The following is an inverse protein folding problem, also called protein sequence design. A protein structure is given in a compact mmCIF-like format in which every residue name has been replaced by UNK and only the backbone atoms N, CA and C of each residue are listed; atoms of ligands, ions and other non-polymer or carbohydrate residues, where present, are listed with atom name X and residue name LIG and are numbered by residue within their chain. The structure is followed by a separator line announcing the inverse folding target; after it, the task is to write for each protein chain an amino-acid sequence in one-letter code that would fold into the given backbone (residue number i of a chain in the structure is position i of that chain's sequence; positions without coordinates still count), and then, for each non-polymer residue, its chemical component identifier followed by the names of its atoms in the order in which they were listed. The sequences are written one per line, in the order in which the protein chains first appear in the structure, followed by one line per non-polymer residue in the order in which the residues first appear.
data_IF_796335811614
#
_entry.id   IF_796335811614
#
_cell.length_a   1.000
_cell.length_b   1.000
_cell.length_c   1.000
_cell.angle_alpha   90.00
_cell.angle_beta   90.00
_cell.angle_gamma   90.00
#
_symmetry.space_group_name_H-M   'P 1'
#
loop_
_entity.id
_entity.type
_entity.pdbx_description
1 polymer ?
#
# COMPACT_ATOMS: atom_id res chain seq x y z
N UNK A 1 -6.14 21.49 3.26
CA UNK A 1 -5.20 20.49 2.93
C UNK A 1 -4.24 20.18 2.10
N UNK A 2 -4.70 20.24 0.63
CA UNK A 2 -4.14 20.13 -0.69
C UNK A 2 -3.08 21.28 -0.15
N UNK A 3 -3.56 22.35 -0.59
CA UNK A 3 -2.79 23.78 -0.63
C UNK A 3 -1.27 23.86 0.12
N UNK A 4 -1.20 23.44 1.32
CA UNK A 4 0.02 22.91 2.09
C UNK A 4 0.56 22.05 1.41
N UNK A 5 0.19 20.41 1.39
CA UNK A 5 0.82 19.49 0.41
C UNK A 5 1.69 19.97 -0.70
N UNK A 6 1.46 20.55 -1.63
CA UNK A 6 1.75 20.88 -2.70
C UNK A 6 2.73 21.43 -2.67
N UNK A 7 3.42 22.50 -1.29
CA UNK A 7 4.79 22.64 -1.17
C UNK A 7 5.74 21.59 -0.71
N UNK A 8 5.58 20.26 -0.87
CA UNK A 8 6.56 19.52 -0.46
C UNK A 8 6.82 19.27 -1.50
N UNK A 9 8.46 18.45 -1.81
CA UNK A 9 8.34 18.01 -3.20
C UNK A 9 7.92 16.39 -2.90
N UNK A 10 7.68 15.63 -1.94
CA UNK A 10 6.99 14.27 -2.07
C UNK A 10 5.36 13.98 -2.79
N UNK A 11 5.10 15.41 -2.91
CA UNK A 11 3.38 15.31 -3.08
C UNK A 11 3.28 15.18 -4.25
N UNK A 12 4.21 15.23 -5.41
CA UNK A 12 5.14 15.19 -6.89
C UNK A 12 4.96 13.64 -7.19
N UNK A 13 5.58 13.24 -6.30
CA UNK A 13 5.52 11.75 -6.15
C UNK A 13 4.64 10.56 -5.80
N UNK A 14 3.72 11.18 -4.89
CA UNK A 14 2.21 10.39 -4.58
C UNK A 14 1.71 10.92 -6.21
N UNK A 15 1.33 12.17 -6.42
CA UNK A 15 0.52 12.82 -7.75
C UNK A 15 0.78 11.77 -9.41
N UNK A 16 2.13 11.25 -9.18
CA UNK A 16 2.85 10.42 -10.31
C UNK A 16 2.23 8.95 -10.11
N UNK A 17 1.76 8.51 -8.89
CA UNK A 17 1.35 6.94 -8.94
C UNK A 17 -0.37 7.03 -9.74
N UNK A 18 0.07 6.15 -10.16
CA UNK A 18 -1.66 6.13 -11.40
C UNK A 18 -2.45 5.41 -10.45
N UNK A 19 -3.64 6.08 -10.19
CA UNK A 19 -4.94 6.10 -9.13
C UNK A 19 -4.87 7.34 -7.86
N UNK A 20 -3.39 7.89 -8.02
CA UNK A 20 -3.61 8.29 -6.37
C UNK A 20 -3.98 9.76 -7.28
N UNK A 21 -5.11 10.56 -6.95
CA UNK A 21 -5.22 11.60 -7.32
C UNK A 21 -4.80 12.69 -6.16
N UNK A 22 -5.27 14.60 -6.56
CA UNK A 22 -4.27 15.52 -5.72
C UNK A 22 -4.91 15.21 -4.41
N UNK A 23 -6.26 15.11 -4.14
CA UNK A 23 -6.71 15.21 -2.95
C UNK A 23 -6.32 14.20 -2.16
N UNK A 24 -6.28 12.81 -2.97
CA UNK A 24 -5.57 11.78 -2.05
C UNK A 24 -4.44 11.29 -1.68
N UNK A 25 -3.91 12.51 -2.30
CA UNK A 25 -2.22 12.37 -2.22
C UNK A 25 -2.15 13.57 -0.44
N UNK A 26 -2.93 14.52 -0.64
CA UNK A 26 -2.37 15.30 0.08
C UNK A 26 -3.46 14.52 1.59
N UNK A 27 -4.36 13.78 1.63
CA UNK A 27 -4.71 12.83 2.68
C UNK A 27 -4.05 11.72 3.01
N UNK A 28 -3.08 10.87 2.58
CA UNK A 28 -2.34 10.32 2.53
C UNK A 28 -1.08 10.75 2.97
N UNK A 29 -0.72 12.26 2.67
CA UNK A 29 0.42 12.83 3.25
C UNK A 29 -0.08 13.27 4.60
N UNK A 30 -0.91 13.48 5.02
CA UNK A 30 -1.43 13.80 6.31
C UNK A 30 -1.46 13.09 7.18
N UNK A 31 -2.01 11.58 6.87
CA UNK A 31 -2.32 10.75 7.29
C UNK A 31 -1.09 9.64 8.19
N UNK A 32 -0.12 9.80 6.80
CA UNK A 32 1.28 8.76 6.83
C UNK A 32 2.13 9.72 7.42
N UNK A 33 2.07 10.87 7.43
CA UNK A 33 3.27 12.03 8.00
C UNK A 33 4.11 11.79 6.62
N UNK A 34 5.48 12.35 7.33
CA UNK A 34 7.03 11.74 6.96
C UNK A 34 7.25 10.41 6.51
N UNK A 35 6.99 9.60 5.56
CA UNK A 35 7.23 8.28 5.34
C UNK A 35 8.43 7.65 5.55
N UNK A 36 9.64 8.64 4.95
CA UNK A 36 10.55 8.35 4.70
C UNK A 36 11.83 8.07 5.95
N UNK A 37 10.91 8.60 7.44
CA UNK A 37 11.22 8.27 8.73
C UNK A 37 11.11 6.61 9.13
N UNK A 38 10.66 6.06 8.30
CA UNK A 38 10.41 4.31 8.32
C UNK A 38 12.14 3.58 7.92
N UNK A 39 12.31 2.84 8.30
CA UNK A 39 13.52 1.81 7.79
C UNK A 39 13.12 1.32 6.52
N UNK A 40 11.80 0.34 6.94
CA UNK A 40 10.89 -0.52 6.16
C UNK A 40 9.49 -0.56 5.96
N UNK A 41 9.47 -0.99 5.21
CA UNK A 41 7.82 -0.86 4.86
C UNK A 41 6.88 -2.35 5.66
N UNK A 42 7.60 -2.55 6.37
CA UNK A 42 7.20 -3.50 7.71
C UNK A 42 6.74 -2.74 8.54
N UNK A 43 7.95 -1.68 9.03
CA UNK A 43 7.39 -0.67 9.73
C UNK A 43 5.69 0.24 9.77
N UNK A 44 6.10 0.71 8.07
CA UNK A 44 5.26 1.23 7.82
C UNK A 44 3.62 0.48 7.59
N UNK A 45 3.54 -0.55 7.81
CA UNK A 45 2.62 -1.30 7.63
C UNK A 45 2.27 -1.83 8.96
N UNK A 46 3.03 -2.09 9.93
CA UNK A 46 2.41 -1.92 11.24
C UNK A 46 1.79 -0.33 12.13
N UNK A 47 3.03 1.24 11.63
CA UNK A 47 2.09 2.18 11.83
C UNK A 47 0.64 1.91 11.26
N UNK A 48 0.39 1.82 9.90
CA UNK A 48 -0.74 1.56 9.71
C UNK A 48 -1.80 0.56 10.12
N UNK A 49 -1.07 -0.18 10.33
CA UNK A 49 -1.87 -1.92 11.14
C UNK A 49 -2.32 -3.00 10.52
N UNK A 50 -1.52 -2.52 9.24
CA UNK A 50 -1.91 -3.94 8.02
C UNK A 50 -1.37 -5.49 8.36
N UNK A 51 -0.15 -4.82 9.25
CA UNK A 51 0.78 -6.20 9.87
C UNK A 51 -0.40 -7.36 10.18
N UNK A 52 0.22 -8.35 9.76
CA UNK A 52 0.01 -9.76 9.97
C UNK A 52 -0.17 -10.04 11.94
N UNK A 53 -0.92 -10.37 12.54
CA UNK A 53 -1.10 -10.67 13.85
C UNK A 53 -1.49 -12.26 13.71
N UNK A 54 -0.53 -12.88 13.82
CA UNK A 54 -0.77 -14.13 14.40
C UNK A 54 -1.22 -14.84 15.93
N UNK A 55 -2.32 -15.60 16.00
CA UNK A 55 -2.67 -15.95 17.43
C UNK A 55 -2.28 -17.49 17.58
N UNK A 56 -1.23 -17.88 18.49
CA UNK A 56 -0.71 -19.34 18.70
C UNK A 56 -0.86 -19.50 20.43
N UNK A 57 -1.24 -20.62 20.69
CA UNK A 57 -1.24 -20.94 21.92
C UNK A 57 -1.40 -22.47 22.39
N UNK A 58 -0.28 -22.72 23.25
CA UNK A 58 -0.03 -24.37 22.83
C UNK A 58 0.00 -24.68 22.10
N UNK A 59 -1.17 -25.47 21.79
CA UNK A 59 -1.16 -26.34 20.26
C UNK A 59 -2.03 -25.93 19.28
N UNK A 60 -2.94 -24.59 19.37
CA UNK A 60 -4.05 -24.03 19.20
C UNK A 60 -3.32 -22.68 18.16
N UNK A 61 -3.29 -22.76 16.85
CA UNK A 61 -2.95 -21.71 15.58
C UNK A 61 -4.21 -21.27 15.42
N UNK A 62 -4.59 -19.86 15.47
CA UNK A 62 -5.25 -19.17 14.96
C UNK A 62 -5.66 -19.20 13.66
N UNK A 63 -6.59 -18.28 13.04
CA UNK A 63 -6.43 -17.92 11.68
C UNK A 63 -5.52 -16.10 11.31
N UNK A 64 -5.14 -16.45 10.47
CA UNK A 64 -4.17 -14.69 10.40
C UNK A 64 -5.15 -13.72 9.89
N UNK A 65 -4.99 -12.38 11.08
CA UNK A 65 -5.70 -11.40 10.99
C UNK A 65 -4.35 -10.38 10.45
N UNK A 66 -5.48 -9.11 10.33
CA UNK A 66 -4.79 -7.74 10.15
C UNK A 66 -4.33 -7.14 11.88
N UNK A 67 -3.45 -6.54 12.03
CA UNK A 67 -3.35 -6.32 13.74
C UNK A 67 -4.63 -4.96 13.92
N UNK A 68 -4.99 -4.22 12.92
CA UNK A 68 -5.62 -3.05 13.40
C UNK A 68 -5.34 -2.00 14.15
N UNK A 69 -3.99 -2.39 15.31
CA UNK A 69 -3.99 -1.17 16.33
C UNK A 69 -3.15 -0.14 15.56
N UNK A 70 -2.71 0.25 14.09
CA UNK A 70 -2.22 1.43 13.61
C UNK A 70 -3.65 2.16 13.11
N UNK A 71 -2.83 3.15 12.64
CA UNK A 71 -3.76 4.43 11.96
C UNK A 71 -5.05 4.12 11.10
N UNK A 72 -6.42 4.09 11.73
CA UNK A 72 -7.61 3.62 11.47
C UNK A 72 -8.08 4.45 10.05
N UNK A 73 -7.45 5.82 9.86
CA UNK A 73 -7.95 6.53 9.16
C UNK A 73 -7.18 6.38 7.99
N UNK A 74 -5.50 6.57 8.00
CA UNK A 74 -5.00 6.00 7.01
C UNK A 74 -5.07 4.36 6.43
N UNK A 75 -5.67 3.63 6.97
CA UNK A 75 -6.08 2.33 6.54
C UNK A 75 -6.94 2.32 5.34
N UNK A 76 -8.35 3.14 5.87
CA UNK A 76 -9.35 3.68 5.23
C UNK A 76 -9.41 3.69 4.05
N UNK A 77 -7.89 5.17 4.21
CA UNK A 77 -7.77 5.63 2.96
C UNK A 77 -7.23 4.75 2.19
N UNK A 78 -6.30 4.43 2.48
CA UNK A 78 -5.41 3.35 1.71
C UNK A 78 -6.40 1.93 0.87
N UNK A 79 -7.29 1.92 1.62
CA UNK A 79 -8.19 0.79 0.91
C UNK A 79 -9.20 1.33 0.22
N UNK A 80 -9.86 2.38 0.38
CA UNK A 80 -10.09 3.38 -0.84
C UNK A 80 -9.28 3.75 -2.42
N UNK A 81 -8.19 4.12 -1.89
CA UNK A 81 -7.26 4.21 -3.01
C UNK A 81 -6.82 3.07 -3.66
N UNK A 82 -6.81 1.93 -2.96
CA UNK A 82 -6.30 0.90 -3.79
C UNK A 82 -7.83 0.23 -4.67
N UNK A 83 -9.30 0.68 -3.94
CA UNK A 83 -10.49 0.23 -4.50
C UNK A 83 -10.82 1.33 -6.08
N UNK A 84 -10.33 2.97 -5.63
CA UNK A 84 -9.91 3.61 -7.02
C UNK A 84 -8.89 3.36 -7.96
N UNK A 85 -8.19 2.90 -7.48
CA UNK A 85 -6.93 2.38 -8.58
C UNK A 85 -7.72 0.99 -9.27
N UNK A 86 -8.40 0.01 -8.98
CA UNK A 86 -9.01 -1.12 -9.56
C UNK A 86 -9.85 -0.24 -10.08
N UNK A 87 -11.32 0.87 -9.69
CA UNK A 87 -11.48 1.41 -10.49
C UNK A 87 -11.47 2.03 -12.12
N UNK A 88 -10.63 2.26 -11.49
CA UNK A 88 -10.09 2.87 -12.99
C UNK A 88 -9.14 2.38 -13.87
N UNK A 89 -8.88 1.22 -13.98
CA UNK A 89 -8.00 0.04 -14.27
C UNK A 89 -8.01 0.06 -15.95
N UNK A 90 -8.99 0.38 -17.09
CA UNK A 90 -9.06 0.92 -18.20
C UNK A 90 -8.39 2.10 -18.34
N UNK A 91 -8.26 2.92 -17.52
CA UNK A 91 -7.94 4.28 -18.16
C UNK A 91 -6.63 4.91 -17.81
N UNK A 92 -5.78 4.04 -16.96
CA UNK A 92 -4.16 4.29 -16.29
C UNK A 92 -4.21 2.99 -15.82
N UNK A 93 -2.75 2.41 -16.69
CA UNK A 93 -2.11 0.78 -16.33
C UNK A 93 -1.63 1.21 -14.61
N UNK A 94 -1.40 0.03 -13.80
CA UNK A 94 -1.23 0.30 -12.47
C UNK A 94 -0.72 -1.25 -12.39
N UNK A 95 0.13 -1.15 -11.91
CA UNK A 95 0.94 -2.64 -11.41
C UNK A 95 0.39 -3.20 -9.97
N UNK A 96 0.22 -2.32 -9.51
CA UNK A 96 -1.23 -2.63 -8.13
C UNK A 96 -2.52 -3.49 -8.99
N UNK A 97 -3.08 -3.12 -9.34
CA UNK A 97 -4.05 -3.93 -9.91
C UNK A 97 -4.16 -4.89 -10.94
N UNK A 98 -2.91 -5.33 -11.64
CA UNK A 98 -2.51 -6.63 -11.93
C UNK A 98 -2.37 -7.52 -10.96
N UNK A 99 -1.61 -6.87 -9.76
CA UNK A 99 -1.13 -8.13 -8.64
C UNK A 99 -2.62 -8.23 -7.68
N UNK A 100 -3.32 -7.26 -8.12
CA UNK A 100 -5.31 -7.69 -7.53
C UNK A 100 -5.24 -8.97 -8.41
N UNK A 101 -5.43 -9.14 -9.78
CA UNK A 101 -6.61 -9.66 -10.39
C UNK A 101 -5.51 -11.26 -10.31
N UNK A 102 -3.87 -10.80 -10.29
CA UNK A 102 -3.28 -12.20 -9.95
C UNK A 102 -3.18 -13.03 -8.66
N UNK A 103 -3.90 -12.14 -7.45
CA UNK A 103 -4.44 -12.73 -6.39
C UNK A 103 -5.74 -13.39 -6.67
N UNK A 104 -6.27 -13.08 -7.19
CA UNK A 104 -8.16 -13.16 -7.88
C UNK A 104 -7.79 -14.34 -8.56
N UNK A 105 -6.91 -14.24 -9.29
CA UNK A 105 -6.99 -15.49 -10.70
C UNK A 105 -6.17 -16.65 -10.03
N UNK A 106 -5.16 -16.44 -9.12
CA UNK A 106 -4.13 -17.79 -8.91
C UNK A 106 -5.18 -19.07 -8.43
N UNK A 107 -5.01 -20.11 -8.87
CA UNK A 107 -5.46 -21.30 -8.94
C UNK A 107 -4.30 -22.01 -7.73
N UNK A 108 -5.21 -23.37 -7.11
CA UNK A 108 -6.37 -23.78 -7.11
C UNK A 108 -7.08 -22.80 -5.71
N UNK A 109 -6.60 -22.32 -5.12
CA UNK A 109 -7.00 -21.60 -3.93
C UNK A 109 -7.28 -19.85 -4.11
N UNK A 110 -8.16 -19.11 -4.95
CA UNK A 110 -8.33 -17.76 -5.20
C UNK A 110 -8.33 -16.72 -3.93
N UNK A 111 -7.47 -15.74 -3.97
CA UNK A 111 -7.85 -15.14 -2.50
C UNK A 111 -9.09 -14.38 -2.50
N UNK A 112 -9.73 -14.18 -1.29
CA UNK A 112 -10.94 -13.11 -1.14
C UNK A 112 -10.46 -12.18 -1.04
N UNK A 113 -11.83 -11.43 -1.84
CA UNK A 113 -11.21 -9.93 -2.37
C UNK A 113 -11.10 -9.27 -1.21
N UNK A 114 -11.07 -8.87 0.23
CA UNK A 114 -10.65 -8.16 1.24
C UNK A 114 -9.22 -8.90 1.32
N UNK A 115 -9.00 -9.61 1.26
CA UNK A 115 -7.31 -10.26 1.61
C UNK A 115 -6.59 -9.85 0.44
N UNK A 116 -7.07 -9.52 -0.46
CA UNK A 116 -6.71 -9.13 -2.14
C UNK A 116 -5.81 -7.53 -2.25
N UNK A 117 -7.31 -7.09 -1.28
CA UNK A 117 -7.32 -5.37 -1.12
C UNK A 117 -6.26 -5.27 -0.17
N UNK A 118 -6.18 -5.92 0.99
CA UNK A 118 -4.66 -5.81 2.30
C UNK A 118 -3.49 -5.94 1.40
N UNK A 119 -3.37 -7.11 1.04
CA UNK A 119 -2.32 -7.27 0.06
C UNK A 119 -1.65 -6.17 -0.97
N UNK A 120 -2.51 -5.47 -1.82
CA UNK A 120 -2.60 -4.49 -2.72
C UNK A 120 -2.41 -3.41 -1.89
N UNK A 121 -2.94 -2.68 -0.55
CA UNK A 121 -2.86 -2.09 0.17
C UNK A 121 -0.88 -2.23 0.93
N UNK A 122 -0.57 -3.07 0.96
CA UNK A 122 1.15 -3.45 1.53
C UNK A 122 2.31 -3.25 0.39
N UNK A 123 1.48 -3.86 -0.79
CA UNK A 123 2.11 -3.58 -2.11
C UNK A 123 2.07 -1.68 -2.37
N UNK A 124 1.21 -1.34 -2.03
CA UNK A 124 1.21 0.83 -2.44
C UNK A 124 1.95 1.03 -1.45
N UNK A 125 2.09 1.01 -0.30
CA UNK A 125 2.89 1.16 0.69
C UNK A 125 4.40 0.67 0.45
N UNK A 126 5.01 -0.16 0.30
CA UNK A 126 6.16 -0.65 -0.58
C UNK A 126 6.32 0.36 -1.45
N UNK A 127 5.70 0.61 -2.27
CA UNK A 127 6.22 1.10 -3.73
C UNK A 127 5.98 2.79 -2.97
N UNK A 128 5.49 3.32 -2.63
CA UNK A 128 5.32 4.68 -2.00
C UNK A 128 6.84 4.99 -1.21
N UNK A 129 7.06 4.37 -0.50
CA UNK A 129 8.11 4.43 0.43
C UNK A 129 9.66 3.83 -0.24
N UNK A 130 9.49 3.30 -1.49
CA UNK A 130 10.92 2.84 -2.56
C UNK A 130 10.57 4.61 -3.43
N UNK A 131 9.65 5.48 -3.82
CA UNK A 131 9.65 6.23 -4.50
C UNK A 131 9.92 7.46 -3.43
N UNK A 132 9.96 7.17 -2.44
CA UNK A 132 9.87 8.59 -1.83
C UNK A 132 11.55 8.26 -1.19
N UNK A 133 12.23 7.38 -0.74
CA UNK A 133 13.67 6.89 -0.52
C UNK A 133 14.26 7.50 -1.82
N UNK A 134 13.90 6.98 -2.77
CA UNK A 134 15.05 7.10 -3.92
C UNK A 134 14.69 8.51 -4.64
N UNK A 135 13.69 9.49 -4.14
CA UNK A 135 13.31 10.46 -4.90
C UNK A 135 12.94 9.99 -6.44
N UNK A 136 12.07 9.19 -6.68
CA UNK A 136 11.79 8.58 -8.02
C UNK A 136 10.17 8.88 -8.30
N UNK A 137 9.85 9.34 -9.06
CA UNK A 137 8.45 8.84 -9.80
C UNK A 137 8.24 7.72 -9.54
N UNK A 138 6.89 7.19 -9.74
CA UNK A 138 5.89 6.25 -10.01
C UNK A 138 6.58 5.42 -11.53
N UNK A 139 7.40 4.35 -11.57
CA UNK A 139 7.60 3.74 -12.81
C UNK A 139 6.70 1.88 -12.26
N UNK A 140 5.79 1.60 -13.81
CA UNK A 140 5.09 0.45 -13.40
C UNK A 140 5.90 -0.37 -13.70
N UNK A 141 7.33 -0.69 -14.04
CA UNK A 141 8.09 -1.74 -13.45
C UNK A 141 8.64 -1.99 -11.93
N UNK A 142 8.25 -0.99 -10.82
CA UNK A 142 8.57 -1.76 -9.74
C UNK A 142 8.11 -2.71 -9.06
N UNK A 143 8.15 -3.64 -9.78
CA UNK A 143 7.03 -5.06 -9.49
C UNK A 143 8.13 -6.34 -9.11
N UNK A 144 9.68 -6.32 -9.04
CA UNK A 144 10.48 -7.52 -9.18
C UNK A 144 11.95 -7.21 -8.42
N UNK A 145 12.66 -5.87 -7.88
CA UNK A 145 14.06 -6.03 -7.94
C UNK A 145 14.01 -5.01 -6.75
N UNK A 146 13.82 -4.84 -5.62
CA UNK A 146 14.35 -3.80 -4.78
C UNK A 146 13.71 -3.59 -3.38
N UNK A 147 13.30 -5.34 -2.83
CA UNK A 147 13.83 -6.21 -1.56
C UNK A 147 14.06 -6.89 -1.67
N UNK A 148 15.81 -7.84 -1.60
CA UNK A 148 16.10 -9.06 -1.76
C UNK A 148 15.34 -9.62 -0.46
N UNK A 149 14.46 -10.78 -0.80
CA UNK A 149 14.00 -11.72 0.30
C UNK A 149 15.47 -12.22 0.76
N UNK A 150 15.43 -11.68 2.19
CA UNK A 150 16.44 -12.75 2.89
C UNK A 150 16.20 -13.88 2.61
N UNK A 151 17.09 -14.95 2.42
CA UNK A 151 17.32 -16.35 2.12
C UNK A 151 17.18 -17.18 3.86
#
# INVERSE_FOLDING_TARGET
MESIAQRLPEYILYCSFPGIGKQTAAQLMGELGDISRFDNANQLNAFVGIDIRRYQSGTYLGQDHINKRGNPIARKLLYFTVGNMIRQQHANSNHIVDYYYRLKEKRPHPKLNKVAMVACMNKTLKCLLSMIKHHEKYHYRYTDSMVPVKA
#
